data_IF_167574389735
#
_entry.id   IF_167574389735
#
_cell.length_a   1.000
_cell.length_b   1.000
_cell.length_c   1.000
_cell.angle_alpha   90.00
_cell.angle_beta   90.00
_cell.angle_gamma   90.00
#
_symmetry.space_group_name_H-M   'P 1'
#
loop_
_entity.id
_entity.type
_entity.pdbx_description
1 polymer ?
#
# COMPACT_ATOMS: atom_id res chain seq x y z
N UNK A 1 -15.95 43.05 -14.97
CA UNK A 1 -14.12 43.02 -14.48
C UNK A 1 -13.60 42.00 -13.67
N UNK A 2 -14.86 42.18 -11.96
CA UNK A 2 -14.14 41.28 -10.98
C UNK A 2 -14.66 39.76 -11.43
N UNK A 3 -15.21 39.51 -11.54
CA UNK A 3 -15.55 38.28 -12.04
C UNK A 3 -14.78 36.73 -13.13
N UNK A 4 -13.86 37.92 -13.68
CA UNK A 4 -13.25 37.77 -14.77
C UNK A 4 -11.26 37.18 -14.05
N UNK A 5 -11.07 38.46 -13.14
CA UNK A 5 -10.64 38.38 -11.93
C UNK A 5 -10.25 37.27 -11.19
N UNK A 6 -11.36 36.58 -10.80
CA UNK A 6 -11.76 35.50 -9.66
C UNK A 6 -11.73 34.08 -10.66
N UNK A 7 -12.19 34.57 -11.88
CA UNK A 7 -12.23 33.11 -12.54
C UNK A 7 -10.21 32.84 -13.35
N UNK A 8 -9.70 34.09 -13.44
CA UNK A 8 -7.90 34.20 -14.02
C UNK A 8 -7.98 33.49 -12.81
N UNK A 9 -7.99 33.59 -11.17
CA UNK A 9 -7.15 33.36 -10.11
C UNK A 9 -7.46 31.97 -9.92
N UNK A 10 -8.89 31.64 -10.13
CA UNK A 10 -9.22 29.87 -9.82
C UNK A 10 -8.57 28.88 -11.22
N UNK A 11 -8.28 29.50 -12.43
CA UNK A 11 -7.47 28.52 -13.06
C UNK A 11 -5.70 28.31 -12.88
N UNK A 12 -5.29 29.68 -12.19
CA UNK A 12 -3.92 29.89 -11.77
C UNK A 12 -3.60 28.71 -10.72
N UNK A 13 -4.43 28.86 -9.69
CA UNK A 13 -4.72 27.84 -8.27
C UNK A 13 -5.18 26.54 -8.89
N UNK A 14 -5.59 25.87 -9.85
CA UNK A 14 -5.71 24.80 -10.28
C UNK A 14 -4.32 24.37 -11.01
N UNK A 15 -3.88 24.65 -11.77
CA UNK A 15 -2.59 24.84 -12.62
C UNK A 15 -1.45 24.25 -11.38
N UNK A 16 -1.63 24.46 -10.35
CA UNK A 16 -0.43 24.16 -9.05
C UNK A 16 -0.77 23.10 -8.72
N UNK A 17 -1.43 22.34 -8.93
CA UNK A 17 -2.53 20.92 -8.10
C UNK A 17 -1.15 19.86 -8.78
N UNK A 18 0.30 19.31 -8.88
CA UNK A 18 0.28 18.34 -9.16
C UNK A 18 1.88 18.31 -7.91
N UNK A 19 1.70 17.22 -7.08
CA UNK A 19 2.70 16.69 -6.40
C UNK A 19 2.87 15.61 -6.13
N UNK A 20 3.33 14.68 -7.07
CA UNK A 20 3.67 13.64 -7.09
C UNK A 20 5.11 12.98 -7.15
N UNK A 21 6.38 13.43 -6.54
CA UNK A 21 7.59 13.59 -6.89
C UNK A 21 8.70 11.90 -7.34
N UNK A 22 8.69 12.28 -7.94
CA UNK A 22 9.87 10.64 -8.39
C UNK A 22 11.42 11.09 -9.09
N UNK A 23 12.16 10.09 -8.76
CA UNK A 23 13.29 9.91 -8.77
C UNK A 23 13.65 8.96 -10.16
N UNK A 24 14.80 9.37 -10.34
CA UNK A 24 15.49 8.29 -11.50
C UNK A 24 16.71 7.39 -10.60
N UNK A 25 16.52 5.86 -10.89
CA UNK A 25 17.37 5.12 -9.96
C UNK A 25 18.36 4.81 -11.49
N UNK A 26 19.63 4.84 -11.60
CA UNK A 26 20.56 4.63 -12.38
C UNK A 26 20.48 2.96 -12.63
N UNK A 27 20.67 2.23 -13.59
CA UNK A 27 21.02 0.69 -13.52
C UNK A 27 22.26 0.03 -12.92
N UNK A 28 21.81 -1.38 -12.84
CA UNK A 28 23.04 -1.64 -11.49
C UNK A 28 22.91 -3.08 -11.69
N UNK A 29 24.06 -4.17 -11.13
CA UNK A 29 23.85 -5.08 -11.00
C UNK A 29 23.63 -5.70 -9.64
N UNK A 30 22.40 -6.41 -9.76
CA UNK A 30 22.36 -6.54 -7.80
C UNK A 30 23.41 -7.89 -7.57
N UNK A 31 23.28 -8.35 -6.23
CA UNK A 31 24.24 -8.90 -5.51
C UNK A 31 23.98 -10.31 -6.33
N UNK A 32 23.01 -10.86 -6.68
CA UNK A 32 22.51 -12.28 -7.29
C UNK A 32 23.58 -12.11 -9.05
N UNK A 33 23.96 -11.06 -9.46
CA UNK A 33 24.60 -10.99 -10.41
C UNK A 33 23.47 -10.48 -11.47
N UNK A 34 22.49 -10.33 -11.62
CA UNK A 34 21.29 -9.49 -12.50
C UNK A 34 21.78 -8.43 -12.91
N UNK A 35 21.50 -8.32 -13.97
CA UNK A 35 21.60 -6.23 -14.08
C UNK A 35 20.03 -5.99 -14.23
N UNK A 36 19.87 -5.12 -13.83
CA UNK A 36 18.68 -4.41 -13.61
C UNK A 36 18.99 -3.24 -14.30
N UNK A 37 17.81 -2.87 -15.07
CA UNK A 37 17.80 -1.81 -16.18
C UNK A 37 17.11 -0.11 -14.93
N UNK A 38 17.68 0.52 -15.53
CA UNK A 38 17.62 2.39 -15.21
C UNK A 38 16.06 2.22 -15.42
N UNK A 39 15.55 2.99 -14.00
CA UNK A 39 13.92 3.05 -13.80
C UNK A 39 13.73 4.33 -13.20
N UNK A 40 12.11 4.75 -13.68
CA UNK A 40 12.16 5.68 -12.11
C UNK A 40 11.11 5.48 -11.18
N UNK A 41 10.88 5.83 -10.01
CA UNK A 41 10.34 5.56 -9.03
C UNK A 41 9.49 6.68 -8.51
N UNK A 42 8.56 6.37 -6.97
CA UNK A 42 8.23 7.73 -6.26
C UNK A 42 9.45 7.78 -5.63
N UNK A 43 9.22 9.11 -4.82
CA UNK A 43 10.56 9.38 -4.35
C UNK A 43 10.43 9.22 -2.43
N UNK A 44 11.44 8.42 -1.89
CA UNK A 44 11.03 7.75 -1.03
C UNK A 44 10.40 8.44 -0.27
N UNK A 45 9.36 8.18 0.85
CA UNK A 45 8.83 8.85 2.32
C UNK A 45 8.75 7.25 3.21
N UNK A 46 7.77 8.29 4.22
CA UNK A 46 7.48 6.80 5.41
C UNK A 46 6.24 6.16 5.25
N UNK A 47 5.19 6.36 3.86
CA UNK A 47 4.14 5.48 3.46
C UNK A 47 4.77 4.84 2.18
N UNK A 48 3.86 3.62 1.72
CA UNK A 48 4.07 3.01 0.49
C UNK A 48 2.92 3.87 -0.59
N UNK A 49 1.68 4.17 -0.15
CA UNK A 49 0.56 4.67 -0.13
C UNK A 49 0.63 5.88 -1.75
N UNK A 50 1.59 5.94 -2.24
CA UNK A 50 1.97 6.90 -3.19
C UNK A 50 2.64 6.16 -4.11
N UNK A 51 3.51 5.11 -3.74
CA UNK A 51 4.40 4.46 -4.70
C UNK A 51 3.29 3.87 -6.02
N UNK A 52 3.91 3.71 -7.51
CA UNK A 52 3.48 3.40 -8.50
C UNK A 52 3.11 1.89 -8.02
N UNK A 53 4.15 1.42 -7.22
CA UNK A 53 3.89 0.08 -7.67
C UNK A 53 2.40 -0.67 -6.17
N UNK A 54 1.93 0.31 -5.71
CA UNK A 54 1.04 0.26 -4.81
C UNK A 54 -0.09 -0.13 -5.28
N UNK A 55 -1.39 -0.91 -5.08
CA UNK A 55 -2.74 -1.50 -5.42
C UNK A 55 -3.49 -0.35 -5.88
N UNK A 56 -3.92 0.05 -6.89
CA UNK A 56 -5.01 1.32 -7.52
C UNK A 56 -4.16 2.12 -7.67
N UNK A 57 -2.86 2.20 -7.36
CA UNK A 57 -1.84 3.15 -8.83
C UNK A 57 -1.47 2.82 -9.79
N UNK A 58 -1.05 3.00 -10.94
CA UNK A 58 -0.41 3.17 -12.37
C UNK A 58 0.65 4.29 -12.64
N UNK A 59 1.65 3.19 -13.04
CA UNK A 59 3.27 3.99 -13.00
C UNK A 59 2.97 4.95 -14.16
N UNK A 60 3.13 5.95 -14.51
CA UNK A 60 2.84 6.82 -16.03
C UNK A 60 3.94 6.69 -17.04
N UNK A 61 4.95 6.21 -16.26
CA UNK A 61 6.51 6.09 -17.21
C UNK A 61 6.13 4.50 -17.92
N UNK A 62 5.54 3.53 -17.60
CA UNK A 62 5.25 1.97 -18.42
C UNK A 62 3.69 1.75 -18.27
N UNK A 63 2.99 2.51 -17.56
CA UNK A 63 1.34 1.81 -17.87
C UNK A 63 0.95 1.20 -17.24
N UNK A 64 1.75 0.34 -15.90
CA UNK A 64 1.45 -0.47 -15.39
C UNK A 64 1.27 -0.06 -14.17
N UNK A 65 0.23 -1.20 -13.37
CA UNK A 65 -0.68 -1.05 -12.05
C UNK A 65 0.09 -1.62 -11.37
N UNK A 66 0.11 -1.15 -10.34
CA UNK A 66 0.73 -1.50 -8.67
C UNK A 66 -0.05 -2.91 -8.27
N UNK A 67 0.63 -3.47 -7.37
CA UNK A 67 0.12 -4.83 -7.45
C UNK A 67 0.38 -5.29 -5.51
N UNK A 68 1.43 -3.90 -5.07
CA UNK A 68 1.66 -4.02 -4.02
C UNK A 68 0.35 -3.67 -3.06
N UNK A 69 0.50 -4.09 -1.80
CA UNK A 69 -0.48 -3.62 -0.71
C UNK A 69 0.38 -2.03 -0.25
N UNK A 70 -1.20 -1.16 0.39
CA UNK A 70 -0.64 -0.14 0.53
C UNK A 70 -1.00 -0.52 2.88
N UNK A 71 -0.31 0.48 3.04
CA UNK A 71 -0.71 0.40 4.15
C UNK A 71 -1.47 0.64 5.15
N UNK A 72 -2.34 0.78 4.69
CA UNK A 72 -4.17 0.82 4.77
C UNK A 72 -4.61 0.10 4.50
N UNK A 73 -4.36 -1.03 3.56
CA UNK A 73 -4.55 -1.86 2.87
C UNK A 73 -5.17 -3.20 3.62
N UNK A 74 -6.30 -3.11 3.98
CA UNK A 74 -7.20 -4.11 4.84
C UNK A 74 -7.30 -4.56 3.37
N UNK A 75 -7.25 -5.95 2.99
CA UNK A 75 -7.42 -6.58 1.96
C UNK A 75 -9.43 -5.98 1.68
N UNK A 76 -10.07 -5.67 1.10
CA UNK A 76 -11.47 -6.16 0.74
C UNK A 76 -11.32 -7.49 0.16
N UNK A 77 -11.55 -8.37 1.33
CA UNK A 77 -12.48 -9.65 1.08
C UNK A 77 -13.99 -9.18 0.49
N UNK A 78 -13.61 -9.66 -0.26
CA UNK A 78 -15.29 -9.75 -0.99
C UNK A 78 -14.72 -11.26 -1.13
N UNK A 79 -13.95 -12.16 -0.10
CA UNK A 79 -14.33 -13.20 0.15
C UNK A 79 -15.66 -13.31 0.95
N UNK A 80 -16.90 -14.08 0.22
CA UNK A 80 -17.87 -14.02 1.05
C UNK A 80 -17.35 -15.15 1.84
N UNK A 81 -17.24 -14.25 3.40
CA UNK A 81 -16.82 -15.18 4.48
C UNK A 81 -18.46 -15.35 4.66
N UNK A 82 -18.48 -16.52 4.16
CA UNK A 82 -19.25 -17.63 5.01
C UNK A 82 -18.65 -17.25 6.30
N UNK A 83 -19.17 -16.67 7.19
CA UNK A 83 -18.61 -17.03 8.33
C UNK A 83 -19.25 -18.18 9.41
N UNK A 84 -18.01 -19.12 9.34
CA UNK A 84 -18.61 -20.72 9.77
C UNK A 84 -18.17 -19.67 11.72
N UNK A 85 -19.63 -19.61 11.89
CA UNK A 85 -20.00 -19.24 13.19
C UNK A 85 -19.08 -20.18 14.53
N UNK A 86 -17.33 -20.17 14.73
CA UNK A 86 -16.49 -20.99 15.37
C UNK A 86 -16.66 -20.12 16.27
N UNK A 87 -17.27 -19.86 17.33
CA UNK A 87 -16.85 -20.20 18.38
C UNK A 87 -15.89 -20.51 19.41
N UNK A 88 -14.98 -20.21 18.59
CA UNK A 88 -13.50 -20.86 19.11
C UNK A 88 -12.97 -19.86 20.70
N UNK A 89 -13.15 -20.95 21.56
CA UNK A 89 -12.79 -20.37 22.60
C UNK A 89 -11.43 -19.87 23.15
N UNK A 90 -11.46 -18.75 23.13
CA UNK A 90 -9.53 -17.62 23.68
C UNK A 90 -9.38 -18.37 24.95
N UNK A 91 -8.09 -18.69 25.17
CA UNK A 91 -7.31 -18.77 26.21
C UNK A 91 -6.89 -17.74 26.70
N UNK A 92 -6.46 -17.75 28.22
CA UNK A 92 -5.22 -17.48 28.47
C UNK A 92 -3.95 -18.35 28.92
N UNK A 93 -2.90 -17.81 27.76
CA UNK A 93 -1.42 -18.25 28.36
C UNK A 93 -0.96 -17.85 29.73
N UNK A 94 0.40 -18.86 29.97
CA UNK A 94 0.68 -19.01 31.14
C UNK A 94 1.65 -17.97 31.40
N UNK A 95 1.85 -16.83 30.12
CA UNK A 95 2.77 -15.52 30.00
C UNK A 95 2.10 -14.59 29.77
N UNK A 96 0.89 -14.62 29.67
CA UNK A 96 -0.46 -13.34 29.58
C UNK A 96 -0.82 -13.29 28.11
N UNK A 97 -0.64 -14.09 27.36
CA UNK A 97 -0.25 -13.50 25.98
C UNK A 97 -1.95 -14.75 25.48
N UNK A 98 -2.63 -14.19 24.91
CA UNK A 98 -4.35 -15.02 24.40
C UNK A 98 -3.74 -15.88 23.01
N UNK A 99 -4.25 -17.30 23.02
CA UNK A 99 -4.08 -18.17 21.97
C UNK A 99 -5.29 -18.57 21.68
N UNK A 100 -5.51 -19.35 20.69
CA UNK A 100 -6.64 -20.20 20.30
C UNK A 100 -6.40 -21.35 19.61
N UNK A 101 -6.56 -22.81 19.83
CA UNK A 101 -6.25 -23.80 19.33
C UNK A 101 -6.77 -24.13 17.86
N UNK A 102 -5.92 -24.10 17.42
CA UNK A 102 -6.39 -24.13 15.29
C UNK A 102 -7.05 -25.54 15.31
N UNK A 103 -7.65 -25.35 14.03
CA UNK A 103 -7.99 -27.03 13.38
C UNK A 103 -6.92 -28.28 13.54
N UNK A 104 -5.37 -27.76 13.93
CA UNK A 104 -4.71 -29.21 13.97
C UNK A 104 -3.98 -29.20 14.86
N UNK A 105 -4.98 -28.87 16.63
CA UNK A 105 -4.48 -28.82 17.96
C UNK A 105 -3.16 -28.03 17.87
N UNK A 106 -2.69 -27.40 17.22
CA UNK A 106 -1.97 -26.13 18.04
C UNK A 106 -2.40 -24.72 18.66
N UNK A 107 -1.47 -24.48 19.32
CA UNK A 107 -1.49 -23.29 20.09
C UNK A 107 -1.36 -22.06 18.87
N UNK A 108 -2.07 -21.04 19.07
CA UNK A 108 -1.75 -20.02 18.00
C UNK A 108 -1.85 -18.68 18.73
N UNK A 109 -0.79 -17.97 18.82
CA UNK A 109 -1.01 -16.79 19.63
C UNK A 109 -1.08 -15.60 18.92
N UNK A 110 -2.13 -14.77 19.82
CA UNK A 110 -2.69 -14.04 19.02
C UNK A 110 -1.88 -12.44 19.07
N UNK A 111 -0.99 -11.98 18.40
CA UNK A 111 -0.51 -10.87 18.80
C UNK A 111 -1.50 -9.85 18.60
N UNK A 112 -1.01 -8.43 19.87
CA UNK A 112 -1.87 -7.13 19.75
C UNK A 112 -0.88 -6.38 18.43
#
# INVERSE_FOLDING_TARGET
MKKAFFFIAFLFAAATSFAQTSTYVSGYTNSNGTYVEPYRRTTPNYTRNDNYSTVGNVNPYTGSYGTKPADTYVPSTTYSYSTPTYSTPVYTGPRGGTYYVNSNGNKTYISR
#
